data_IF_253277012951
#
_entry.id   IF_253277012951
#
_cell.length_a   1.000
_cell.length_b   1.000
_cell.length_c   1.000
_cell.angle_alpha   90.00
_cell.angle_beta   90.00
_cell.angle_gamma   90.00
#
_symmetry.space_group_name_H-M   'P 1'
#
loop_
_entity.id
_entity.type
_entity.pdbx_description
1 polymer ?
#
# COMPACT_ATOMS: atom_id res chain seq x y z
N UNK A 1 9.69 -32.28 25.63
CA UNK A 1 9.47 -31.48 24.37
C UNK A 1 8.36 -30.57 24.33
N UNK A 2 8.68 -29.26 23.78
CA UNK A 2 7.87 -28.62 23.71
C UNK A 2 6.93 -28.48 22.40
N UNK A 3 5.84 -28.56 22.18
CA UNK A 3 5.31 -28.75 21.19
C UNK A 3 5.34 -27.29 19.92
N UNK A 4 5.28 -27.33 19.00
CA UNK A 4 5.70 -26.13 18.22
C UNK A 4 4.37 -25.73 18.19
N UNK A 5 4.25 -24.18 18.68
CA UNK A 5 3.35 -23.39 18.43
C UNK A 5 3.05 -22.87 17.17
N UNK A 6 2.03 -23.29 16.57
CA UNK A 6 2.13 -22.67 15.10
C UNK A 6 2.15 -21.05 14.95
N UNK A 7 2.51 -20.54 13.84
CA UNK A 7 2.53 -18.96 13.30
C UNK A 7 1.04 -18.81 12.90
N UNK A 8 0.86 -17.52 14.14
CA UNK A 8 -0.21 -16.82 13.77
C UNK A 8 -0.12 -16.28 12.30
N UNK A 9 -0.55 -16.35 11.32
CA UNK A 9 -1.60 -15.60 10.36
C UNK A 9 -2.82 -14.80 10.53
N UNK A 10 -2.40 -13.33 10.39
CA UNK A 10 -3.21 -12.21 10.78
C UNK A 10 -4.23 -12.18 9.25
N UNK A 11 -5.80 -12.33 10.21
CA UNK A 11 -6.75 -12.00 8.97
C UNK A 11 -6.55 -10.80 8.06
N UNK A 12 -7.46 -10.64 7.01
CA UNK A 12 -7.25 -9.61 6.63
C UNK A 12 -8.27 -8.49 7.58
N UNK A 13 -7.64 -6.77 6.86
CA UNK A 13 -8.23 -6.01 8.14
C UNK A 13 -8.77 -4.95 6.95
N UNK A 14 -10.06 -4.25 7.56
CA UNK A 14 -10.45 -3.51 6.37
C UNK A 14 -10.66 -1.87 6.79
N UNK A 15 -9.72 -1.13 5.85
CA UNK A 15 -9.56 -0.10 5.91
C UNK A 15 -10.04 0.86 5.18
N UNK A 16 -10.60 1.66 5.62
CA UNK A 16 -11.93 2.21 4.21
C UNK A 16 -10.70 4.19 4.54
N UNK A 17 -9.98 4.06 5.05
CA UNK A 17 -9.09 5.55 5.17
C UNK A 17 -9.86 6.50 5.37
N UNK A 18 -9.59 6.90 6.83
CA UNK A 18 -10.43 8.19 7.60
C UNK A 18 -9.05 9.02 7.53
N UNK A 19 -9.28 10.25 7.51
CA UNK A 19 -8.16 11.44 7.29
C UNK A 19 -7.87 11.40 8.98
N UNK A 20 -8.63 11.48 10.04
CA UNK A 20 -8.82 11.43 11.17
C UNK A 20 -7.79 10.35 11.97
N UNK A 21 -7.36 9.12 11.23
CA UNK A 21 -6.14 8.18 11.59
C UNK A 21 -4.89 9.23 11.36
N UNK A 22 -4.73 9.85 10.54
CA UNK A 22 -3.29 10.47 9.97
C UNK A 22 -2.77 11.98 10.45
N UNK A 23 -3.81 12.59 11.11
CA UNK A 23 -3.83 14.03 11.72
C UNK A 23 -3.05 14.20 12.79
N UNK A 24 -3.37 12.93 13.46
CA UNK A 24 -2.19 12.66 14.96
C UNK A 24 -0.99 12.79 14.14
N UNK A 25 -0.55 12.10 13.55
CA UNK A 25 0.80 12.00 12.45
C UNK A 25 1.39 13.36 11.84
N UNK A 26 0.44 14.12 12.19
CA UNK A 26 0.64 15.68 11.31
C UNK A 26 0.28 15.83 10.00
N UNK A 27 0.02 14.98 9.48
CA UNK A 27 -0.51 14.92 7.88
C UNK A 27 -1.46 15.66 7.63
N UNK A 28 -1.94 16.81 6.19
CA UNK A 28 -2.18 17.53 6.00
C UNK A 28 -2.93 16.85 4.64
N UNK A 29 -4.29 17.05 3.75
CA UNK A 29 -4.84 15.97 3.51
C UNK A 29 -5.04 17.72 1.57
N UNK A 30 -4.86 17.20 0.98
CA UNK A 30 -4.61 17.43 -0.24
C UNK A 30 -6.08 16.45 -1.10
N UNK A 31 -7.21 17.06 -1.66
CA UNK A 31 -8.35 16.50 -2.32
C UNK A 31 -7.43 16.66 -3.55
N UNK A 32 -8.12 15.61 -4.36
CA UNK A 32 -7.89 15.27 -5.89
C UNK A 32 -9.19 14.55 -6.45
N UNK A 33 -9.70 15.44 -7.67
CA UNK A 33 -11.45 14.94 -8.22
C UNK A 33 -11.01 15.31 -9.52
N UNK A 34 -12.35 14.88 -10.34
CA UNK A 34 -12.74 15.20 -11.65
C UNK A 34 -11.45 14.96 -12.28
N UNK A 35 -11.86 15.84 -13.68
CA UNK A 35 -10.92 16.37 -14.05
C UNK A 35 -9.77 16.52 -13.95
N UNK A 36 -9.15 16.75 -12.45
CA UNK A 36 -7.78 17.05 -11.73
C UNK A 36 -7.14 15.62 -11.39
N UNK A 37 -8.09 14.41 -11.89
CA UNK A 37 -6.93 13.16 -11.74
C UNK A 37 -6.12 12.61 -12.76
N UNK A 38 -5.98 13.47 -13.79
CA UNK A 38 -4.74 12.70 -14.80
C UNK A 38 -4.24 14.52 -15.42
N UNK A 39 -3.37 14.69 -16.15
CA UNK A 39 -3.27 15.62 -16.72
C UNK A 39 -2.01 16.28 -15.99
N UNK A 40 -2.73 17.68 -16.29
CA UNK A 40 -1.88 18.82 -15.64
C UNK A 40 -2.24 18.82 -14.35
N UNK A 41 -3.25 18.54 -13.97
CA UNK A 41 -4.09 18.79 -12.99
C UNK A 41 -3.18 18.15 -12.07
N UNK A 42 -3.10 16.33 -12.59
CA UNK A 42 -2.44 15.39 -11.42
C UNK A 42 -1.14 15.85 -11.07
N UNK A 43 -0.02 16.23 -12.54
CA UNK A 43 1.09 16.69 -11.99
C UNK A 43 1.17 17.47 -11.35
N UNK A 44 0.16 18.78 -11.17
CA UNK A 44 0.09 20.16 -10.32
C UNK A 44 -0.03 19.65 -8.80
N UNK A 45 -0.75 18.88 -8.57
CA UNK A 45 -1.21 17.92 -7.24
C UNK A 45 0.58 17.30 -6.65
N UNK A 46 0.54 16.19 -7.71
CA UNK A 46 1.38 15.54 -7.52
C UNK A 46 3.03 16.82 -7.10
N UNK A 47 3.30 17.63 -7.90
CA UNK A 47 4.39 18.61 -7.53
C UNK A 47 4.38 19.47 -5.86
N UNK A 48 3.60 19.28 -6.11
CA UNK A 48 2.86 19.98 -4.67
C UNK A 48 2.82 19.24 -3.26
N UNK A 49 2.52 18.06 -3.60
CA UNK A 49 2.96 17.04 -2.40
C UNK A 49 4.33 16.34 -2.26
N UNK A 50 5.05 16.41 -2.97
CA UNK A 50 6.19 16.28 -2.88
C UNK A 50 7.43 17.62 -2.64
N UNK A 51 7.05 18.67 -3.23
CA UNK A 51 7.27 19.70 -2.45
C UNK A 51 7.40 19.58 -1.25
N UNK A 52 6.10 19.73 -0.47
CA UNK A 52 5.34 19.70 0.61
C UNK A 52 6.75 19.30 1.89
N UNK A 53 6.75 20.37 2.67
CA UNK A 53 7.74 20.07 4.09
C UNK A 53 6.94 19.56 5.31
N UNK A 54 5.69 19.31 4.99
CA UNK A 54 4.76 18.53 6.51
C UNK A 54 3.98 17.31 5.39
N UNK A 55 4.16 16.30 6.54
CA UNK A 55 3.79 14.68 6.05
C UNK A 55 1.98 15.17 5.35
N UNK A 56 1.62 14.74 4.44
CA UNK A 56 0.72 15.16 2.90
C UNK A 56 0.04 13.85 2.51
N UNK A 57 -1.46 14.08 3.21
CA UNK A 57 -2.28 13.15 2.02
C UNK A 57 -2.55 13.34 0.84
N UNK A 58 -2.41 12.61 -0.22
CA UNK A 58 -2.76 13.45 -1.32
C UNK A 58 -4.07 11.92 -1.36
N UNK A 59 -5.54 12.98 -1.04
CA UNK A 59 -6.45 12.28 -1.51
C UNK A 59 -7.39 12.22 -2.54
N UNK A 60 -6.67 11.41 -3.21
CA UNK A 60 -7.51 10.96 -4.87
C UNK A 60 -7.97 9.80 -5.03
N UNK A 61 -9.06 9.57 -3.87
CA UNK A 61 -10.22 8.01 -3.63
C UNK A 61 -10.72 8.32 -4.85
N UNK A 62 -11.44 8.71 -5.51
CA UNK A 62 -12.21 9.11 -6.48
C UNK A 62 -11.23 8.21 -8.22
N UNK A 63 -10.14 8.80 -7.96
CA UNK A 63 -9.30 8.53 -9.26
C UNK A 63 -8.60 7.33 -9.45
N UNK A 64 -8.64 7.02 -11.02
CA UNK A 64 -7.33 5.98 -11.31
C UNK A 64 -6.43 7.00 -11.50
N UNK A 65 -5.21 6.56 -10.51
CA UNK A 65 -3.78 7.08 -11.33
C UNK A 65 -3.01 6.77 -11.80
N UNK A 66 -2.36 7.49 -12.80
CA UNK A 66 -1.13 6.96 -13.32
C UNK A 66 -0.23 7.25 -13.41
N UNK A 67 0.69 7.16 -12.48
CA UNK A 67 2.22 7.82 -12.26
C UNK A 67 3.18 7.61 -13.58
N UNK A 68 2.52 6.93 -14.63
CA UNK A 68 3.66 6.95 -15.64
C UNK A 68 3.74 8.44 -16.11
N UNK A 69 2.65 9.56 -16.08
CA UNK A 69 2.48 10.71 -16.48
C UNK A 69 3.34 11.56 -15.59
N UNK A 70 4.18 10.93 -15.01
CA UNK A 70 5.29 11.98 -14.21
C UNK A 70 7.01 12.00 -14.32
N UNK A 71 7.57 12.85 -13.81
CA UNK A 71 9.05 12.28 -13.85
C UNK A 71 9.62 10.88 -13.66
N UNK A 72 10.32 10.81 -14.15
CA UNK A 72 10.93 9.35 -13.82
C UNK A 72 11.45 9.45 -12.24
N UNK A 73 11.64 10.63 -11.46
CA UNK A 73 11.97 10.28 -10.49
C UNK A 73 11.11 11.30 -9.54
N UNK A 74 10.75 10.98 -8.50
CA UNK A 74 10.17 11.41 -7.63
C UNK A 74 10.57 11.67 -6.21
N UNK A 75 11.16 13.52 -5.89
CA UNK A 75 11.76 13.79 -4.82
C UNK A 75 10.82 14.08 -3.90
N UNK A 76 10.92 13.25 -2.53
CA UNK A 76 10.23 13.58 -1.75
C UNK A 76 10.58 14.57 -0.14
N UNK A 77 10.23 15.86 0.06
CA UNK A 77 10.65 16.39 1.34
C UNK A 77 10.07 16.08 2.60
N UNK A 78 8.83 15.31 2.84
CA UNK A 78 8.76 14.85 3.63
C UNK A 78 7.77 13.15 3.86
N UNK A 79 7.07 12.52 4.63
CA UNK A 79 5.96 11.87 4.29
C UNK A 79 4.92 11.72 3.59
N UNK A 80 4.78 11.00 2.66
CA UNK A 80 3.86 10.98 1.88
C UNK A 80 2.78 9.65 2.01
N UNK A 81 0.97 10.03 1.92
CA UNK A 81 0.16 9.21 1.98
C UNK A 81 -0.46 9.47 -0.01
N UNK A 82 -0.41 8.42 -0.63
CA UNK A 82 -2.04 8.65 -1.81
C UNK A 82 -2.75 8.01 -1.11
N UNK A 83 -4.15 7.88 -1.52
CA UNK A 83 -5.21 7.41 -1.66
C UNK A 83 -5.74 7.45 -3.44
N UNK A 84 -5.59 6.44 -3.89
CA UNK A 84 -6.93 6.16 -4.62
C UNK A 84 -7.96 4.86 -5.17
N UNK A 85 -8.82 4.82 -6.24
CA UNK A 85 -9.51 4.07 -6.56
C UNK A 85 -8.18 3.19 -7.30
N UNK A 86 -7.47 3.37 -7.97
CA UNK A 86 -6.61 2.77 -9.29
C UNK A 86 -5.24 2.96 -8.82
N UNK A 87 -4.26 2.77 -9.35
CA UNK A 87 -2.66 3.17 -9.40
C UNK A 87 -2.01 2.21 -10.45
N UNK A 88 -1.34 3.08 -11.52
CA UNK A 88 -0.52 2.57 -12.29
C UNK A 88 0.81 3.06 -12.11
N UNK A 89 2.07 2.39 -11.81
CA UNK A 89 3.02 3.14 -11.77
C UNK A 89 4.10 2.02 -12.65
N UNK A 90 5.01 3.05 -13.73
CA UNK A 90 5.78 2.35 -14.87
C UNK A 90 6.67 3.63 -14.87
N UNK A 91 8.33 3.47 -14.35
CA UNK A 91 9.42 4.28 -14.46
C UNK A 91 9.60 5.47 -13.90
N UNK A 92 8.86 4.63 -12.39
CA UNK A 92 8.66 5.59 -11.27
C UNK A 92 10.29 5.21 -10.41
N UNK A 93 11.05 6.36 -9.66
CA UNK A 93 11.97 6.23 -8.63
C UNK A 93 11.32 7.18 -7.50
N UNK A 94 11.28 6.57 -6.19
CA UNK A 94 10.74 7.04 -5.07
C UNK A 94 12.06 7.49 -4.43
N UNK A 95 12.39 8.35 -4.07
CA UNK A 95 13.33 9.15 -3.04
C UNK A 95 13.40 10.05 -2.20
N UNK A 96 14.03 10.08 -1.13
CA UNK A 96 14.09 11.27 -0.32
C UNK A 96 14.46 12.26 -0.92
N UNK A 97 14.28 13.86 -0.97
CA UNK A 97 15.03 14.72 -1.46
C UNK A 97 16.12 15.00 -0.31
N UNK A 98 16.23 14.65 1.01
CA UNK A 98 17.63 14.85 1.73
C UNK A 98 18.24 13.90 2.57
N UNK A 99 18.78 13.37 3.50
CA UNK A 99 19.41 12.17 4.18
C UNK A 99 18.49 11.37 5.19
N UNK A 100 17.21 12.48 5.39
CA UNK A 100 16.32 11.87 6.06
C UNK A 100 15.83 10.41 5.47
N UNK A 101 14.96 9.88 6.72
CA UNK A 101 14.30 8.74 6.03
C UNK A 101 12.74 9.03 6.09
N UNK A 102 12.21 8.63 4.89
CA UNK A 102 10.75 9.08 4.57
C UNK A 102 10.01 7.70 4.61
N UNK A 103 8.78 7.81 4.86
CA UNK A 103 7.70 7.07 4.71
C UNK A 103 6.58 7.07 3.30
N UNK A 104 6.07 6.15 2.48
CA UNK A 104 5.54 6.67 1.40
C UNK A 104 4.01 5.31 1.52
N UNK A 105 3.06 6.00 1.29
CA UNK A 105 1.93 4.37 1.65
C UNK A 105 1.21 5.10 -0.10
N UNK A 106 0.78 3.90 -0.91
CA UNK A 106 -0.21 3.83 -1.60
C UNK A 106 -1.31 3.32 -1.34
N UNK A 107 -2.71 3.63 -0.73
CA UNK A 107 -3.48 2.85 -0.17
C UNK A 107 -5.15 3.16 -1.36
N UNK A 108 -5.18 1.78 -2.26
CA UNK A 108 -6.64 1.79 -2.21
C UNK A 108 -7.67 1.37 -1.07
N UNK A 109 -8.40 2.22 -0.61
CA UNK A 109 -9.19 1.82 0.41
C UNK A 109 -10.37 0.36 0.14
N UNK A 110 -10.27 0.18 1.09
CA UNK A 110 -11.46 -1.00 1.02
C UNK A 110 -13.31 0.07 1.54
N UNK A 111 -13.25 -0.64 0.54
CA UNK A 111 -14.98 0.14 0.06
C UNK A 111 -15.97 -0.74 0.52
N UNK A 112 -15.88 -2.23 1.09
CA UNK A 112 -16.61 -3.22 1.60
C UNK A 112 -17.35 -2.44 3.07
N UNK A 113 -17.74 -3.54 3.35
CA UNK A 113 -18.53 -3.01 4.70
C UNK A 113 -17.51 -3.65 6.11
N UNK A 114 -17.41 -2.40 6.51
CA UNK A 114 -16.31 -2.21 7.89
C UNK A 114 -16.44 -3.59 8.57
N UNK A 115 -15.37 -4.09 9.57
CA UNK A 115 -14.79 -5.16 9.82
C UNK A 115 -15.56 -6.57 8.97
N UNK A 116 -15.82 -6.50 8.23
CA UNK A 116 -16.32 -8.02 7.60
C UNK A 116 -14.76 -8.65 7.77
N UNK A 117 -13.67 -8.28 7.82
CA UNK A 117 -12.65 -8.98 7.58
C UNK A 117 -12.59 -9.68 6.00
N UNK A 118 -12.78 -9.18 4.75
CA UNK A 118 -13.09 -9.49 3.54
C UNK A 118 -11.88 -7.88 2.38
N UNK A 119 -11.41 -8.55 1.63
CA UNK A 119 -10.62 -7.72 0.83
C UNK A 119 -11.67 -7.36 -0.62
N UNK A 120 -12.66 -6.31 -0.12
CA UNK A 120 -13.58 -5.50 -0.70
C UNK A 120 -12.79 -4.37 -1.50
N UNK A 121 -12.45 -4.80 -3.11
CA UNK A 121 -11.88 -4.24 -4.06
C UNK A 121 -13.08 -3.22 -4.53
N UNK A 122 -12.46 -1.81 -4.65
CA UNK A 122 -13.17 -0.98 -5.02
C UNK A 122 -13.74 -1.19 -6.55
N UNK A 123 -15.17 -1.20 -7.11
CA UNK A 123 -15.15 -1.55 -8.69
C UNK A 123 -13.91 -0.84 -9.67
N UNK A 124 -13.21 -1.26 -10.95
CA UNK A 124 -12.09 -0.71 -10.77
C UNK A 124 -11.14 -0.68 -10.30
N UNK A 125 -10.63 -0.83 -9.09
CA UNK A 125 -9.67 -0.98 -8.12
C UNK A 125 -8.66 -1.79 -9.35
N UNK A 126 -7.17 -1.46 -8.86
CA UNK A 126 -6.36 -1.99 -9.80
C UNK A 126 -4.90 -1.41 -9.01
N UNK A 127 -3.81 -2.25 -8.84
CA UNK A 127 -2.50 -1.68 -8.45
C UNK A 127 -1.58 -2.29 -9.59
N UNK A 128 -1.14 -1.65 -10.17
CA UNK A 128 -0.27 -2.15 -11.27
C UNK A 128 0.97 -1.40 -11.39
N UNK A 129 2.37 -2.23 -11.10
CA UNK A 129 3.93 -2.06 -11.00
C UNK A 129 4.02 -2.84 -12.81
N UNK A 130 4.47 -1.57 -13.20
CA UNK A 130 5.30 -2.11 -14.52
C UNK A 130 7.05 -1.99 -14.25
N UNK A 131 7.86 -2.30 -15.25
CA UNK A 131 9.14 -1.94 -15.69
C UNK A 131 9.66 -0.73 -14.98
N UNK A 132 10.98 -0.75 -14.54
CA UNK A 132 11.84 0.51 -14.08
C UNK A 132 10.90 1.51 -12.83
N UNK A 133 10.23 0.50 -11.77
CA UNK A 133 9.69 1.21 -10.39
C UNK A 133 10.88 0.69 -9.95
N UNK A 134 10.95 1.70 -8.91
CA UNK A 134 12.20 1.56 -7.53
C UNK A 134 11.43 2.20 -7.01
N UNK A 135 12.38 1.76 -5.26
CA UNK A 135 11.93 2.57 -4.11
C UNK A 135 13.70 2.73 -3.47
N UNK A 136 13.79 3.82 -3.32
CA UNK A 136 15.33 4.31 -2.99
C UNK A 136 15.58 3.84 -1.66
N UNK A 137 16.57 3.69 -1.25
CA UNK A 137 17.31 2.73 -0.13
C UNK A 137 16.50 3.58 1.77
N UNK A 138 16.54 5.15 0.95
CA UNK A 138 15.42 6.05 2.36
C UNK A 138 14.64 6.39 1.90
N UNK A 139 13.36 5.38 1.34
CA UNK A 139 11.82 5.51 1.31
C UNK A 139 11.38 4.08 2.02
N UNK A 140 10.88 4.12 2.50
CA UNK A 140 9.67 2.71 3.01
C UNK A 140 8.57 3.23 2.77
N UNK A 141 8.16 2.14 1.32
CA UNK A 141 6.96 2.28 0.90
C UNK A 141 6.03 1.22 1.31
N UNK A 142 4.81 1.40 1.48
CA UNK A 142 3.62 0.23 1.91
C UNK A 142 2.34 0.68 0.79
N UNK A 143 1.97 -0.60 -0.36
CA UNK A 143 1.19 -1.12 -0.63
C UNK A 143 0.36 -1.34 0.41
N UNK A 144 -1.44 -0.75 0.53
CA UNK A 144 -2.29 -1.60 0.63
C UNK A 144 -3.56 -1.56 -0.05
N UNK A 145 -3.89 -2.28 -0.51
CA UNK A 145 -4.79 -3.12 -1.45
C UNK A 145 -6.00 -4.16 -1.30
N UNK A 146 -7.12 -3.68 -1.08
CA UNK A 146 -8.13 -5.11 -1.13
C UNK A 146 -8.32 -5.48 -2.72
N UNK A 147 -8.09 -4.71 -3.55
CA UNK A 147 -7.66 -5.30 -5.26
C UNK A 147 -6.29 -6.05 -5.43
N UNK A 148 -5.84 -6.89 -6.32
CA UNK A 148 -4.80 -7.71 -6.88
C UNK A 148 -3.74 -6.50 -7.18
N UNK A 149 -2.82 -6.80 -6.20
CA UNK A 149 -1.35 -5.82 -7.35
C UNK A 149 -0.87 -7.19 -8.22
N UNK A 150 -0.54 -6.32 -9.59
CA UNK A 150 0.20 -7.02 -10.12
C UNK A 150 1.68 -6.20 -10.25
N UNK A 151 2.80 -7.24 -10.23
CA UNK A 151 3.76 -6.73 -9.64
C UNK A 151 5.35 -6.99 -10.97
N UNK A 152 5.56 -5.86 -11.66
CA UNK A 152 6.99 -6.39 -12.41
C UNK A 152 7.81 -4.95 -12.16
N UNK A 153 7.62 -4.41 -10.41
CA UNK A 153 8.81 -3.41 -10.44
C UNK A 153 10.19 -4.53 -10.25
N UNK A 154 11.02 -3.83 -10.19
CA UNK A 154 12.63 -3.94 -10.16
C UNK A 154 12.94 -3.92 -8.97
N UNK A 155 12.85 -3.46 -7.97
CA UNK A 155 12.93 -2.80 -6.31
C UNK A 155 11.76 -2.21 -5.89
N UNK A 156 11.47 -3.07 -4.41
CA UNK A 156 10.65 -2.40 -3.90
C UNK A 156 11.31 -2.43 -2.77
N UNK A 157 10.96 -1.20 -1.82
CA UNK A 157 11.76 -1.39 -0.34
C UNK A 157 10.44 -0.80 0.70
N UNK A 158 9.90 -1.95 1.57
CA UNK A 158 8.79 -1.53 2.58
C UNK A 158 7.38 -2.87 2.18
N UNK A 159 6.67 -2.85 2.44
CA UNK A 159 5.85 -4.06 2.41
C UNK A 159 4.50 -3.98 1.58
N UNK A 160 3.79 -5.05 1.28
CA UNK A 160 2.82 -4.99 0.14
C UNK A 160 1.73 -6.04 1.19
N UNK A 161 0.63 -5.20 1.29
CA UNK A 161 -0.83 -5.77 2.14
C UNK A 161 -1.94 -6.05 1.25
N UNK A 162 -2.09 -7.40 0.14
CA UNK A 162 -3.30 -6.92 -0.79
C UNK A 162 -3.53 -7.60 -0.33
N UNK A 163 -4.78 -8.45 -1.46
CA UNK A 163 -5.70 -9.14 -1.17
C UNK A 163 -5.27 -10.57 -1.91
N UNK A 164 -4.41 -10.28 -3.12
CA UNK A 164 -3.39 -11.13 -4.20
C UNK A 164 -2.41 -10.15 -4.54
N UNK A 165 -1.28 -11.22 -4.78
CA UNK A 165 -0.05 -10.47 -5.81
C UNK A 165 0.35 -11.59 -6.77
N UNK A 166 0.51 -11.30 -7.79
CA UNK A 166 0.84 -11.52 -8.92
C UNK A 166 2.10 -11.33 -9.22
N UNK A 167 3.34 -11.58 -9.61
CA UNK A 167 4.91 -11.46 -10.03
C UNK A 167 5.15 -11.85 -11.21
N UNK A 168 5.19 -10.94 -12.63
CA UNK A 168 5.86 -11.39 -13.90
C UNK A 168 6.92 -11.65 -14.20
N UNK A 169 8.06 -10.89 -13.26
CA UNK A 169 9.08 -10.69 -13.83
C UNK A 169 9.80 -10.95 -12.43
N UNK A 170 11.13 -11.21 -12.74
CA UNK A 170 12.29 -10.68 -11.75
C UNK A 170 12.17 -9.60 -10.72
N UNK A 171 12.03 -9.48 -9.57
CA UNK A 171 11.69 -8.38 -8.51
C UNK A 171 12.24 -8.85 -7.32
N UNK A 172 13.15 -7.67 -6.65
CA UNK A 172 13.16 -7.64 -5.33
C UNK A 172 13.10 -6.68 -4.49
N UNK A 173 12.10 -7.47 -3.23
CA UNK A 173 12.04 -6.95 -1.67
C UNK A 173 12.66 -6.92 -1.18
N UNK A 174 12.68 -5.93 -0.80
CA UNK A 174 13.57 -5.25 0.77
C UNK A 174 12.50 -5.25 1.48
N UNK A 175 12.10 -6.36 2.75
CA UNK A 175 11.48 -6.03 3.70
C UNK A 175 11.58 -4.94 4.54
N UNK A 176 10.39 -4.02 4.96
CA UNK A 176 10.94 -2.90 5.53
C UNK A 176 9.14 -2.91 6.44
N UNK A 177 9.46 -3.25 7.61
CA UNK A 177 7.91 -2.96 8.01
C UNK A 177 7.22 -1.82 8.32
N UNK A 178 6.23 -1.26 7.91
CA UNK A 178 5.76 0.21 7.56
C UNK A 178 4.18 -0.19 8.20
N UNK A 179 3.42 0.38 9.67
CA UNK A 179 2.32 0.16 9.86
C UNK A 179 1.20 1.32 8.96
N UNK A 180 -0.02 1.07 9.20
CA UNK A 180 -1.36 2.53 8.79
C UNK A 180 -2.10 2.60 10.32
N UNK A 181 -1.45 3.94 10.19
CA UNK A 181 -2.35 4.64 11.73
C UNK A 181 -3.98 4.31 11.67
N UNK A 182 -4.69 3.86 12.82
CA UNK A 182 -6.04 2.84 13.03
C UNK A 182 -6.15 1.57 12.43
N UNK A 183 -4.91 0.98 12.64
CA UNK A 183 -5.03 -1.10 12.16
C UNK A 183 -3.75 -1.62 12.63
N UNK A 184 -4.19 -2.49 13.01
CA UNK A 184 -2.70 -3.56 13.73
C UNK A 184 -2.63 -4.89 12.86
N UNK A 185 -1.97 -4.79 11.94
CA UNK A 185 -1.29 -5.56 10.76
C UNK A 185 -0.89 -6.74 11.37
N UNK A 186 -0.57 -6.29 12.53
CA UNK A 186 0.06 -7.42 13.45
C UNK A 186 -0.73 -8.35 13.70
N UNK A 187 -2.23 -7.80 14.35
CA UNK A 187 -2.92 -8.90 14.92
C UNK A 187 -4.13 -9.06 14.16
N UNK A 188 -4.50 -8.18 12.98
CA UNK A 188 -5.51 -8.16 12.14
C UNK A 188 -6.47 -8.03 12.40
N UNK A 189 -6.70 -6.42 13.40
CA UNK A 189 -7.42 -5.98 13.97
C UNK A 189 -7.57 -4.58 13.74
N UNK A 190 -8.66 -4.21 13.54
CA UNK A 190 -9.00 -2.58 13.65
C UNK A 190 -8.61 -1.83 14.93
N UNK A 191 -8.32 -0.58 15.16
CA UNK A 191 -7.95 -0.36 16.46
C UNK A 191 -9.28 -0.60 17.77
N UNK A 192 -10.74 -1.00 17.05
CA UNK A 192 -11.91 -0.76 18.17
C UNK A 192 -12.30 -1.94 18.10
N UNK A 193 -11.46 -3.45 17.78
CA UNK A 193 -11.34 -4.37 17.90
C UNK A 193 -10.95 -5.12 19.19
N UNK A 194 -11.71 -5.62 19.70
CA UNK A 194 -10.81 -6.77 20.94
C UNK A 194 -10.87 -8.22 20.06
N UNK A 195 -9.65 -7.90 19.92
CA UNK A 195 -8.61 -9.30 19.66
C UNK A 195 -9.80 -10.46 19.94
N UNK A 196 -10.66 -11.37 19.06
CA UNK A 196 -11.08 -12.23 19.16
C UNK A 196 -9.94 -13.94 19.35
N UNK A 197 -10.21 -14.31 20.39
CA UNK A 197 -8.74 -15.50 20.71
C UNK A 197 -9.10 -16.49 19.60
N UNK A 198 -7.89 -16.75 19.19
CA UNK A 198 -7.02 -17.28 17.97
C UNK A 198 -7.53 -18.85 18.19
N UNK A 199 -8.37 -19.05 16.78
CA UNK A 199 -8.24 -20.22 16.66
C UNK A 199 -7.29 -21.23 15.16
N UNK A 200 -5.90 -21.14 15.69
CA UNK A 200 -5.14 -22.02 14.55
C UNK A 200 -6.53 -22.63 13.96
N UNK A 201 -6.45 -22.56 12.44
CA UNK A 201 -6.78 -23.71 11.63
C UNK A 201 -5.73 -23.81 10.63
N UNK A 202 -5.57 -25.35 10.66
CA UNK A 202 -4.90 -26.44 9.72
C UNK A 202 -5.43 -26.15 8.34
N UNK A 203 -5.13 -25.38 7.47
CA UNK A 203 -5.76 -25.57 6.03
C UNK A 203 -5.24 -27.37 5.83
N UNK A 204 -5.97 -28.31 4.92
CA UNK A 204 -5.54 -28.92 4.62
C UNK A 204 -4.07 -28.80 4.54
N UNK A 205 -3.09 -30.10 4.83
CA UNK A 205 -1.52 -30.31 4.62
C UNK A 205 -1.36 -30.08 2.66
N UNK A 206 -1.18 -29.47 2.09
CA UNK A 206 -0.22 -29.28 0.87
C UNK A 206 0.83 -29.29 0.51
N UNK A 207 1.91 -30.04 1.23
CA UNK A 207 3.40 -29.62 1.44
C UNK A 207 3.34 -29.14 -0.26
N UNK A 208 4.77 -28.06 0.03
CA UNK A 208 4.77 -27.26 -1.55
C UNK A 208 5.88 -27.90 -2.19
N UNK A 209 6.15 -29.24 -1.72
CA UNK A 209 6.59 -30.19 -2.53
C UNK A 209 6.08 -30.98 -3.27
N UNK A 210 4.57 -30.87 -3.07
CA UNK A 210 3.52 -32.09 -3.67
C UNK A 210 2.91 -31.21 -4.64
N UNK A 211 2.93 -29.90 -5.35
CA UNK A 211 2.50 -29.50 -6.05
C UNK A 211 2.58 -29.79 -7.64
N UNK A 212 3.53 -31.02 -8.01
CA UNK A 212 3.38 -31.67 -9.23
C UNK A 212 3.48 -33.00 -9.11
N UNK A 213 1.68 -33.43 -9.12
CA UNK A 213 1.31 -34.42 -9.47
C UNK A 213 -0.07 -33.98 -9.89
N UNK A 214 -0.66 -33.92 -10.95
CA UNK A 214 -1.54 -34.24 -11.80
C UNK A 214 -1.15 -32.72 -13.62
#
# INVERSE_FOLDING_TARGET
>A
MAVPTLPFVPGWVDYPYPITDWQPGGFAEIPLSGSSCSGPGFIAAMTTVLASLTPTVLNASTCNLDLSALSSTQNMNSDLVIIANSFKLSNNNFQSATAINRKLWFIIPDRGTLNNHVPDCPSGGSFTMTNNVTIGSRVAAMIYSPCPVTNSANVWRGQIYSSSTKTSNAFTLNYVPIGIPGVNLFAGTNSSETPTPFIAVIGPRTAIRTLNAG
#
